data_IF_195972245551
#
_entry.id   IF_195972245551
#
_cell.length_a   1.000
_cell.length_b   1.000
_cell.length_c   1.000
_cell.angle_alpha   90.00
_cell.angle_beta   90.00
_cell.angle_gamma   90.00
#
_symmetry.space_group_name_H-M   'P 1'
#
loop_
_entity.id
_entity.type
_entity.pdbx_description
1 polymer ?
#
# COMPACT_ATOMS: atom_id res chain seq x y z
N UNK A 1 -28.32 -23.14 33.09
CA UNK A 1 -27.80 -21.63 33.58
C UNK A 1 -27.94 -21.99 32.15
N UNK A 2 -28.33 -21.08 31.07
CA UNK A 2 -28.69 -21.20 29.70
C UNK A 2 -28.36 -19.81 29.26
N UNK A 3 -27.39 -19.49 28.92
CA UNK A 3 -27.05 -18.26 28.35
C UNK A 3 -27.88 -17.45 27.07
N UNK A 4 -28.53 -16.77 27.12
CA UNK A 4 -28.98 -16.32 26.08
C UNK A 4 -28.16 -15.66 24.82
N UNK A 5 -27.71 -16.35 24.07
CA UNK A 5 -26.87 -16.02 22.94
C UNK A 5 -27.71 -15.19 21.48
N UNK A 6 -29.22 -14.67 22.05
CA UNK A 6 -29.71 -14.34 21.05
C UNK A 6 -29.74 -12.77 21.37
N UNK A 7 -28.84 -12.29 22.35
CA UNK A 7 -28.43 -11.20 22.40
C UNK A 7 -27.90 -10.91 21.53
N UNK A 8 -26.20 -11.51 21.65
CA UNK A 8 -24.84 -11.46 21.19
C UNK A 8 -25.04 -11.60 19.80
N UNK A 9 -25.78 -11.97 19.04
CA UNK A 9 -25.91 -12.18 17.72
C UNK A 9 -26.73 -10.61 17.17
N UNK A 10 -27.17 -9.90 17.96
CA UNK A 10 -28.24 -8.90 18.32
C UNK A 10 -27.31 -7.81 17.64
N UNK A 11 -26.44 -7.69 18.87
CA UNK A 11 -25.65 -6.56 18.97
C UNK A 11 -25.01 -6.57 17.78
N UNK A 12 -24.26 -8.07 17.25
CA UNK A 12 -23.22 -8.20 16.62
C UNK A 12 -23.89 -7.64 14.95
N UNK A 13 -24.86 -7.75 15.12
CA UNK A 13 -25.89 -7.56 13.61
C UNK A 13 -25.91 -5.34 13.76
N UNK A 14 -26.12 -4.93 14.70
CA UNK A 14 -26.21 -3.95 14.71
C UNK A 14 -24.98 -2.94 14.54
N UNK A 15 -24.15 -3.90 15.10
CA UNK A 15 -22.42 -3.04 14.89
C UNK A 15 -22.18 -3.59 13.37
N UNK A 16 -22.43 -4.15 12.57
CA UNK A 16 -22.31 -4.79 10.97
C UNK A 16 -22.84 -3.43 10.49
N UNK A 17 -24.13 -3.44 10.42
CA UNK A 17 -25.21 -2.30 9.96
C UNK A 17 -25.16 -1.02 10.29
N UNK A 18 -24.60 -0.66 11.52
CA UNK A 18 -23.63 0.37 11.44
C UNK A 18 -22.55 1.16 11.04
N UNK A 19 -21.88 0.28 10.91
CA UNK A 19 -20.56 0.33 9.81
C UNK A 19 -20.63 0.69 8.31
N UNK A 20 -22.06 -0.47 8.01
CA UNK A 20 -22.36 -0.09 6.54
C UNK A 20 -22.86 1.32 5.97
N UNK A 21 -23.39 1.59 7.14
CA UNK A 21 -24.35 3.19 7.10
C UNK A 21 -23.59 3.73 7.35
N UNK A 22 -22.61 3.67 7.94
CA UNK A 22 -21.21 4.62 7.80
C UNK A 22 -20.57 4.67 6.53
N UNK A 23 -19.96 4.18 6.22
CA UNK A 23 -19.95 4.10 4.71
C UNK A 23 -20.34 4.76 3.50
N UNK A 24 -21.50 3.70 3.97
CA UNK A 24 -22.75 4.70 2.56
C UNK A 24 -22.94 6.37 2.96
N UNK A 25 -23.07 6.46 4.32
CA UNK A 25 -22.74 8.38 4.52
C UNK A 25 -21.76 8.86 3.68
N UNK A 26 -20.40 8.36 4.15
CA UNK A 26 -19.47 8.58 3.38
C UNK A 26 -19.03 9.09 1.93
N UNK A 27 -20.12 7.86 1.36
CA UNK A 27 -19.95 7.36 -0.35
C UNK A 27 -21.25 8.56 -0.98
N UNK A 28 -22.48 8.94 0.15
CA UNK A 28 -23.11 9.74 -0.85
C UNK A 28 -22.65 11.07 -0.68
N UNK A 29 -22.06 11.25 0.42
CA UNK A 29 -21.65 12.76 0.52
C UNK A 29 -20.53 13.40 -0.43
N UNK A 30 -19.71 12.71 -0.63
CA UNK A 30 -18.93 13.05 -1.44
C UNK A 30 -19.38 13.21 -2.95
N UNK A 31 -20.62 13.03 -3.44
CA UNK A 31 -21.54 12.68 -5.01
C UNK A 31 -21.93 13.70 -5.39
N UNK A 32 -22.55 14.61 -4.59
CA UNK A 32 -23.22 15.92 -4.50
C UNK A 32 -23.14 17.05 -4.97
N UNK A 33 -22.21 17.28 -4.87
CA UNK A 33 -21.02 18.85 -5.32
C UNK A 33 -20.29 18.89 -6.40
N UNK A 34 -20.76 18.31 -7.75
CA UNK A 34 -20.15 19.13 -8.76
C UNK A 34 -20.81 18.93 -9.94
N UNK A 35 -22.19 19.50 -10.11
CA UNK A 35 -22.59 19.59 -11.32
C UNK A 35 -22.43 21.21 -11.73
N UNK A 36 -21.89 21.95 -11.87
CA UNK A 36 -21.91 22.82 -12.86
C UNK A 36 -21.06 23.20 -14.18
N UNK A 37 -21.00 23.18 -15.56
CA UNK A 37 -20.55 23.44 -16.61
C UNK A 37 -19.97 24.43 -16.89
N UNK A 38 -19.21 24.56 -16.84
CA UNK A 38 -18.76 26.12 -18.14
C UNK A 38 -17.13 25.63 -19.09
N UNK A 39 -17.82 26.07 -20.43
CA UNK A 39 -17.20 25.48 -21.45
C UNK A 39 -16.75 26.54 -21.90
N UNK A 40 -15.40 27.15 -22.42
CA UNK A 40 -14.86 27.75 -23.37
C UNK A 40 -13.06 27.59 -23.62
N UNK A 41 -12.55 28.06 -24.83
CA UNK A 41 -12.40 27.38 -26.04
C UNK A 41 -11.12 26.82 -26.58
N UNK A 42 -11.59 25.93 -27.62
CA UNK A 42 -10.94 25.66 -28.65
C UNK A 42 -9.69 26.62 -29.21
N UNK A 43 -8.90 26.09 -29.41
CA UNK A 43 -7.77 27.27 -30.36
C UNK A 43 -7.24 25.94 -31.56
N UNK A 44 -6.89 27.12 -32.71
CA UNK A 44 -6.50 25.91 -33.93
C UNK A 44 -5.29 25.92 -34.19
N UNK A 45 -4.90 24.55 -35.16
CA UNK A 45 -4.21 24.02 -36.24
C UNK A 45 -3.13 25.23 -36.14
N UNK A 46 -1.53 24.56 -36.09
CA UNK A 46 -0.77 25.06 -37.59
C UNK A 46 0.50 23.51 -37.51
N UNK A 47 0.33 22.99 -38.60
CA UNK A 47 1.48 22.19 -39.04
C UNK A 47 2.23 22.70 -39.55
N UNK A 48 3.51 22.35 -39.54
CA UNK A 48 5.00 21.90 -40.49
C UNK A 48 5.43 20.42 -40.95
N UNK A 49 5.52 20.16 -41.73
CA UNK A 49 5.99 18.96 -42.43
C UNK A 49 7.52 18.64 -42.65
N UNK A 50 7.94 17.55 -42.74
CA UNK A 50 9.21 16.80 -42.26
C UNK A 50 10.34 17.81 -42.75
N UNK A 51 11.69 17.67 -42.17
CA UNK A 51 12.93 17.87 -42.95
C UNK A 51 13.93 16.70 -42.10
N UNK A 52 14.37 16.11 -43.06
CA UNK A 52 15.40 14.74 -42.39
C UNK A 52 16.46 15.38 -42.67
N UNK A 53 17.40 15.28 -41.87
CA UNK A 53 18.79 15.13 -41.38
C UNK A 53 19.74 14.49 -40.90
N UNK A 54 20.66 14.31 -41.26
CA UNK A 54 21.23 12.64 -40.64
C UNK A 54 22.52 13.29 -39.05
N UNK A 55 23.09 11.88 -38.40
CA UNK A 55 23.16 12.24 -37.28
C UNK A 55 24.63 12.90 -36.74
N UNK A 56 24.61 13.79 -35.79
CA UNK A 56 26.23 14.14 -35.44
C UNK A 56 26.10 13.68 -33.87
N UNK A 57 27.17 12.74 -34.23
CA UNK A 57 27.96 12.19 -32.61
C UNK A 57 28.42 13.30 -32.08
N UNK A 58 28.62 13.69 -31.18
CA UNK A 58 28.87 14.80 -29.89
C UNK A 58 29.35 13.90 -28.51
N UNK A 59 30.45 13.61 -28.11
CA UNK A 59 30.28 12.64 -27.08
C UNK A 59 30.87 14.42 -26.07
N UNK A 60 29.64 14.27 -25.09
CA UNK A 60 30.06 15.03 -24.03
C UNK A 60 30.53 14.07 -22.68
N UNK A 61 31.90 14.06 -22.21
CA UNK A 61 31.91 13.55 -21.04
C UNK A 61 31.51 14.37 -19.49
N UNK A 62 30.83 14.07 -19.26
CA UNK A 62 30.07 14.64 -17.62
C UNK A 62 30.51 13.95 -16.46
N UNK A 63 31.79 14.75 -16.06
CA UNK A 63 32.60 14.67 -15.05
C UNK A 63 31.68 14.07 -13.27
N UNK A 64 31.50 13.42 -13.28
CA UNK A 64 30.54 12.74 -11.94
C UNK A 64 31.62 12.72 -11.28
N UNK A 65 31.49 13.96 -10.27
CA UNK A 65 31.95 14.60 -9.09
C UNK A 65 31.14 13.92 -7.52
N UNK A 66 31.88 12.90 -7.39
CA UNK A 66 31.22 12.03 -6.49
C UNK A 66 31.88 12.77 -5.00
N UNK A 67 30.83 12.85 -4.22
CA UNK A 67 31.04 13.58 -3.06
C UNK A 67 30.98 12.38 -2.19
N UNK A 68 32.20 12.03 -1.83
CA UNK A 68 32.07 10.65 -0.73
C UNK A 68 31.44 11.63 0.72
N UNK A 69 30.62 11.18 1.07
CA UNK A 69 29.94 11.08 2.75
C UNK A 69 30.23 9.88 2.99
N UNK A 70 31.39 10.36 4.22
CA UNK A 70 31.73 9.24 5.38
C UNK A 70 30.42 8.40 6.33
N UNK A 71 30.20 7.44 5.82
CA UNK A 71 29.57 6.55 6.46
C UNK A 71 29.90 6.04 8.05
N UNK A 72 28.86 7.40 8.87
CA UNK A 72 28.93 6.49 10.19
C UNK A 72 28.63 5.26 10.85
N UNK A 73 29.08 4.18 10.52
CA UNK A 73 29.12 3.23 10.87
C UNK A 73 28.80 2.96 12.62
N UNK A 74 27.49 2.12 13.31
CA UNK A 74 27.74 2.00 14.70
C UNK A 74 27.11 0.51 14.64
N UNK A 75 28.01 -0.28 14.78
CA UNK A 75 28.15 -1.59 15.29
C UNK A 75 27.93 -1.62 16.94
N UNK A 76 26.80 -1.95 17.44
CA UNK A 76 26.74 -2.31 18.81
C UNK A 76 25.43 -3.27 19.32
N UNK A 77 25.71 -4.42 19.73
CA UNK A 77 25.05 -5.42 20.50
C UNK A 77 25.11 -5.06 22.10
N UNK A 78 24.40 -4.50 22.47
CA UNK A 78 23.99 -3.73 23.81
C UNK A 78 22.98 -4.30 24.90
N UNK A 79 23.62 -4.88 26.30
CA UNK A 79 22.99 -5.49 26.96
C UNK A 79 21.25 -4.69 27.50
N UNK A 80 20.98 -5.68 27.97
CA UNK A 80 19.45 -4.87 27.85
C UNK A 80 19.16 -3.74 29.02
N UNK A 81 20.15 -3.41 29.94
CA UNK A 81 20.21 -2.36 31.03
C UNK A 81 20.66 -0.89 30.82
N UNK A 82 20.89 -0.50 29.55
CA UNK A 82 21.31 0.78 29.29
C UNK A 82 20.24 1.18 28.21
N UNK A 83 18.98 1.22 28.10
CA UNK A 83 17.85 1.65 27.43
C UNK A 83 17.76 3.33 27.70
N UNK A 84 18.65 4.24 27.30
CA UNK A 84 18.37 5.67 26.97
C UNK A 84 17.36 6.32 27.22
N UNK A 85 16.66 7.22 28.37
CA UNK A 85 15.26 7.40 28.56
C UNK A 85 14.54 8.36 26.66
N UNK A 86 15.51 8.88 26.50
CA UNK A 86 15.21 9.59 25.18
C UNK A 86 14.74 8.22 23.94
N UNK A 87 14.97 7.18 24.04
CA UNK A 87 15.25 6.32 22.56
C UNK A 87 13.67 6.18 21.91
N UNK A 88 12.61 6.78 22.50
CA UNK A 88 10.97 6.46 22.30
C UNK A 88 10.21 7.87 21.89
N UNK A 89 11.37 9.00 21.54
CA UNK A 89 11.10 10.16 20.48
C UNK A 89 12.16 10.07 19.83
N UNK A 90 13.41 9.51 19.71
CA UNK A 90 14.13 9.55 18.60
C UNK A 90 14.62 8.72 17.67
N UNK A 91 13.45 9.09 16.30
CA UNK A 91 13.43 7.55 15.42
C UNK A 91 14.30 6.83 14.91
N UNK A 92 16.14 7.47 15.09
CA UNK A 92 17.11 6.41 14.66
C UNK A 92 17.47 5.56 15.84
N UNK A 93 17.15 6.12 17.19
CA UNK A 93 16.84 5.56 18.19
C UNK A 93 15.79 4.27 18.81
N UNK A 94 14.96 4.86 18.19
CA UNK A 94 13.70 3.30 17.88
C UNK A 94 13.51 2.84 17.21
N UNK A 95 14.11 2.75 16.17
CA UNK A 95 14.66 1.63 15.11
C UNK A 95 15.56 1.04 16.07
N UNK A 96 16.86 1.57 16.90
CA UNK A 96 17.96 0.10 17.19
C UNK A 96 16.92 -0.28 18.44
N UNK A 97 15.97 0.17 18.98
CA UNK A 97 16.03 -0.51 20.43
C UNK A 97 14.32 -1.40 20.34
N UNK A 98 13.42 -0.98 19.09
CA UNK A 98 12.25 -1.26 18.76
C UNK A 98 12.19 -2.40 17.93
N UNK A 99 13.84 -2.58 17.20
CA UNK A 99 13.43 -3.53 16.26
C UNK A 99 14.73 -4.59 17.17
N UNK A 100 15.22 -4.60 18.21
CA UNK A 100 15.78 -5.53 18.68
C UNK A 100 15.58 -6.94 18.74
N UNK A 101 16.32 -7.95 18.85
CA UNK A 101 15.83 -9.56 19.29
C UNK A 101 14.83 -9.75 20.23
N UNK A 102 14.75 -8.71 21.42
CA UNK A 102 14.05 -9.07 22.61
C UNK A 102 12.73 -8.44 21.73
N UNK A 103 12.40 -7.60 21.36
CA UNK A 103 11.42 -6.91 20.63
C UNK A 103 10.43 -7.85 19.55
N UNK A 104 11.44 -8.28 18.75
CA UNK A 104 11.21 -9.10 17.51
C UNK A 104 10.41 -10.44 18.13
N UNK A 105 11.12 -11.13 18.65
CA UNK A 105 10.76 -12.50 19.44
C UNK A 105 9.34 -12.73 19.62
N UNK A 106 8.54 -11.31 20.29
CA UNK A 106 7.51 -11.07 21.27
C UNK A 106 6.27 -11.09 19.88
N UNK A 107 6.70 -10.77 18.62
CA UNK A 107 6.08 -10.30 17.61
C UNK A 107 6.23 -11.75 16.37
N UNK A 108 6.50 -12.44 16.53
CA UNK A 108 7.64 -13.66 16.50
C UNK A 108 6.13 -15.05 15.79
N UNK A 109 4.80 -14.39 16.66
CA UNK A 109 3.78 -15.37 16.18
C UNK A 109 3.00 -15.09 15.11
N UNK A 110 3.14 -13.51 15.38
CA UNK A 110 2.32 -12.84 13.87
C UNK A 110 2.94 -12.74 12.86
N UNK A 111 4.55 -12.60 12.75
CA UNK A 111 5.29 -12.74 11.91
C UNK A 111 5.54 -13.85 11.21
N UNK A 112 5.09 -15.25 11.79
CA UNK A 112 5.15 -16.49 11.29
C UNK A 112 3.66 -16.76 10.79
N UNK A 113 2.63 -16.00 11.31
CA UNK A 113 1.49 -16.36 10.42
C UNK A 113 1.04 -15.21 9.21
N UNK A 114 2.10 -14.32 9.18
CA UNK A 114 2.13 -13.08 8.00
C UNK A 114 2.82 -13.54 6.69
N UNK A 115 3.70 -14.37 7.07
CA UNK A 115 5.00 -15.09 6.32
C UNK A 115 4.49 -15.39 4.72
N UNK A 116 4.36 -15.43 3.51
CA UNK A 116 4.12 -15.57 2.72
C UNK A 116 5.15 -16.29 2.04
N UNK A 117 5.21 -16.82 0.80
CA UNK A 117 6.16 -17.67 0.21
C UNK A 117 7.41 -16.78 -0.74
N UNK A 118 6.67 -15.22 -0.99
CA UNK A 118 7.70 -14.64 -0.96
C UNK A 118 7.67 -13.16 -0.76
N UNK A 119 8.44 -12.27 -0.74
CA UNK A 119 8.85 -10.76 -0.22
C UNK A 119 7.41 -10.56 -0.58
N UNK A 120 6.87 -10.67 -1.79
CA UNK A 120 5.69 -9.84 -1.99
C UNK A 120 4.93 -10.18 -1.42
N UNK A 121 4.33 -11.41 -1.16
CA UNK A 121 3.25 -11.62 -1.01
C UNK A 121 3.18 -11.22 1.17
N UNK A 122 4.50 -11.75 1.80
CA UNK A 122 4.72 -11.15 3.29
C UNK A 122 4.34 -9.54 3.50
N UNK A 123 4.79 -8.76 2.49
CA UNK A 123 4.36 -7.37 2.54
C UNK A 123 3.18 -6.91 2.39
N UNK A 124 2.67 -8.17 1.54
CA UNK A 124 0.83 -7.26 0.98
C UNK A 124 0.51 -7.89 2.38
N UNK A 125 0.45 -8.94 2.86
CA UNK A 125 -0.14 -9.64 3.82
C UNK A 125 0.06 -9.07 5.30
N UNK A 126 1.45 -8.18 5.56
CA UNK A 126 1.35 -7.30 6.67
C UNK A 126 0.96 -6.02 6.02
N UNK A 127 0.55 -5.44 5.17
CA UNK A 127 -0.44 -4.08 4.85
C UNK A 127 -1.69 -4.29 4.89
N UNK A 128 -2.23 -6.09 4.72
CA UNK A 128 -3.41 -6.19 4.48
C UNK A 128 -4.07 -6.67 6.58
N UNK A 129 -3.21 -6.74 6.76
CA UNK A 129 -3.01 -7.03 8.40
C UNK A 129 -3.24 -6.02 9.23
N UNK A 130 -2.47 -4.94 8.81
CA UNK A 130 -2.58 -3.79 9.26
C UNK A 130 -3.86 -3.11 8.99
N UNK A 131 -3.48 -3.03 7.99
CA UNK A 131 -5.05 -1.91 7.19
C UNK A 131 -6.38 -2.60 8.35
N UNK A 132 -6.41 -3.63 8.44
CA UNK A 132 -7.51 -4.24 9.04
C UNK A 132 -7.59 -4.22 10.51
N UNK A 133 -6.16 -4.02 11.01
CA UNK A 133 -6.34 -4.23 12.84
C UNK A 133 -5.70 -3.48 13.27
N UNK A 134 -5.12 -2.24 12.43
CA UNK A 134 -4.67 -1.17 13.18
C UNK A 134 -4.68 0.11 13.34
N UNK A 135 -5.80 0.73 14.36
CA UNK A 135 -6.38 2.36 13.98
C UNK A 135 -5.06 2.94 13.54
N UNK A 136 -5.71 4.29 13.03
CA UNK A 136 -4.82 5.79 13.46
C UNK A 136 -4.84 6.17 14.75
N UNK A 137 -3.99 6.63 14.98
CA UNK A 137 -4.15 7.25 15.94
C UNK A 137 -3.84 8.57 16.49
N UNK A 138 -5.15 9.24 15.54
CA UNK A 138 -5.33 10.63 14.99
C UNK A 138 -5.01 11.69 16.57
N UNK A 139 -5.69 11.04 17.85
CA UNK A 139 -5.45 11.71 19.04
C UNK A 139 -3.90 12.30 19.24
N UNK A 140 -2.74 10.71 19.13
CA UNK A 140 -1.39 10.71 19.22
C UNK A 140 -0.83 11.71 18.32
N UNK A 141 -1.26 11.58 17.02
CA UNK A 141 -0.86 12.12 16.10
C UNK A 141 -1.01 14.05 15.85
N UNK A 142 -2.28 14.96 17.00
CA UNK A 142 -2.42 15.39 17.30
C UNK A 142 -1.96 16.38 18.65
N UNK A 143 -1.21 15.17 19.32
CA UNK A 143 -0.19 16.25 20.51
C UNK A 143 0.97 17.23 19.70
N UNK A 144 1.37 17.88 20.14
CA UNK A 144 3.00 18.74 20.12
C UNK A 144 4.04 17.48 20.04
N UNK A 145 4.94 18.13 18.63
CA UNK A 145 6.04 16.91 18.62
C UNK A 145 6.69 17.09 20.05
N UNK A 146 7.92 16.14 20.61
CA UNK A 146 8.30 16.09 21.56
C UNK A 146 9.63 17.11 21.37
N UNK A 147 9.74 18.10 22.47
CA UNK A 147 10.92 18.91 22.05
C UNK A 147 12.44 17.91 22.68
N UNK A 148 13.35 18.04 22.26
CA UNK A 148 15.00 17.48 22.57
C UNK A 148 15.48 18.66 23.16
N UNK A 149 15.70 18.64 24.31
CA UNK A 149 16.84 19.42 25.08
C UNK A 149 17.77 19.08 24.66
N UNK A 150 19.02 19.99 23.78
CA UNK A 150 20.47 19.46 23.73
C UNK A 150 21.13 20.68 24.14
N UNK A 151 22.42 20.32 24.95
CA UNK A 151 23.36 21.25 25.95
C UNK A 151 24.10 21.59 24.77
N UNK A 152 24.64 22.87 25.31
CA UNK A 152 25.83 23.12 24.17
C UNK A 152 27.03 22.26 23.60
N UNK A 153 27.18 21.10 24.70
CA UNK A 153 28.26 20.37 24.17
C UNK A 153 27.48 18.92 23.04
N UNK A 154 26.46 19.10 22.83
CA UNK A 154 25.71 17.62 21.82
C UNK A 154 24.83 16.75 22.75
N UNK A 155 24.94 16.99 24.06
CA UNK A 155 24.53 16.12 25.04
C UNK A 155 22.99 16.43 25.34
N UNK A 156 22.05 14.94 24.76
CA UNK A 156 20.56 15.71 25.36
C UNK A 156 20.49 15.68 26.60
N UNK A 157 20.07 16.79 26.82
CA UNK A 157 19.72 17.12 28.76
C UNK A 157 18.16 16.82 29.40
N UNK A 158 17.34 16.82 28.20
CA UNK A 158 15.96 16.97 28.26
C UNK A 158 15.17 16.52 27.26
N UNK A 159 14.55 15.79 27.32
CA UNK A 159 12.76 15.61 26.72
C UNK A 159 11.86 16.19 27.32
N UNK A 160 10.89 17.14 26.64
CA UNK A 160 9.43 17.34 26.79
C UNK A 160 8.86 17.09 25.59
N UNK A 161 8.06 15.81 25.72
CA UNK A 161 6.82 15.39 25.14
C UNK A 161 5.72 15.44 26.00
N UNK A 162 4.55 15.58 26.03
CA UNK A 162 3.18 14.78 26.64
C UNK A 162 3.13 13.33 26.46
N UNK A 163 2.29 12.93 27.59
CA UNK A 163 2.24 11.93 27.78
C UNK A 163 1.79 10.92 26.50
N UNK A 164 1.77 9.97 25.97
CA UNK A 164 1.32 9.16 24.94
C UNK A 164 1.97 9.96 23.43
N UNK A 165 3.07 10.53 23.90
CA UNK A 165 3.47 11.12 22.13
C UNK A 165 4.45 9.95 22.20
N UNK A 166 5.05 8.78 22.92
CA UNK A 166 6.29 7.58 22.97
C UNK A 166 5.95 7.17 21.65
N UNK A 167 6.97 6.67 20.91
CA UNK A 167 6.88 5.77 19.69
C UNK A 167 7.11 4.14 20.44
N UNK A 168 6.06 3.52 19.95
CA UNK A 168 5.29 2.34 20.52
C UNK A 168 6.59 1.47 20.07
N UNK A 169 6.76 0.54 21.08
CA UNK A 169 7.28 -1.25 20.63
C UNK A 169 6.64 -1.94 19.08
N UNK A 170 6.78 -3.02 18.71
CA UNK A 170 6.19 -3.28 17.62
C UNK A 170 4.81 -4.14 18.38
N UNK A 171 5.29 -4.77 19.75
CA UNK A 171 4.39 -5.59 20.71
C UNK A 171 3.20 -4.68 21.11
N UNK A 172 3.84 -3.56 22.07
CA UNK A 172 2.74 -2.65 22.32
C UNK A 172 1.59 -1.74 21.31
N UNK A 173 2.14 -1.66 20.01
CA UNK A 173 1.05 -1.51 18.77
C UNK A 173 0.24 -2.38 18.17
N UNK A 174 0.91 -3.72 18.34
CA UNK A 174 -0.37 -4.65 18.05
C UNK A 174 -1.37 -4.77 19.47
N UNK A 175 -0.61 -4.59 20.51
CA UNK A 175 -1.88 -4.76 21.34
C UNK A 175 -2.81 -3.53 21.87
N UNK A 176 -2.69 -2.64 21.24
CA UNK A 176 -3.45 -1.11 21.60
C UNK A 176 -4.21 -1.03 20.69
N UNK A 177 -3.68 -2.18 19.18
CA UNK A 177 -4.57 -1.83 17.81
C UNK A 177 -4.50 -0.41 17.43
N UNK A 178 -3.47 0.25 17.54
CA UNK A 178 -3.82 1.74 16.54
C UNK A 178 -2.48 2.05 17.01
N UNK A 179 -1.77 3.37 16.35
CA UNK A 179 -0.46 4.00 16.42
C UNK A 179 -0.69 5.00 15.48
N UNK A 180 1.05 5.47 15.26
CA UNK A 180 0.87 6.73 14.02
C UNK A 180 1.85 5.96 13.34
N UNK A 181 2.54 6.95 12.26
CA UNK A 181 3.03 6.87 11.02
C UNK A 181 4.97 6.27 11.73
N UNK A 182 5.40 6.60 12.88
CA UNK A 182 6.10 5.81 13.15
C UNK A 182 6.64 4.31 13.99
N UNK A 183 5.09 4.66 14.72
CA UNK A 183 4.66 3.22 15.44
C UNK A 183 4.15 2.10 14.34
N UNK A 184 3.32 2.04 12.73
CA UNK A 184 3.20 1.81 11.90
C UNK A 184 4.60 0.88 11.46
N UNK A 185 5.55 1.95 11.04
CA UNK A 185 6.41 1.91 10.60
C UNK A 185 7.91 0.79 11.09
N UNK A 186 7.92 0.85 12.33
CA UNK A 186 8.28 0.31 13.23
C UNK A 186 7.56 -0.98 13.17
N UNK A 187 6.95 -1.55 13.92
CA UNK A 187 5.84 -2.87 13.31
C UNK A 187 5.68 -3.17 12.18
N UNK A 188 6.01 -2.89 10.87
CA UNK A 188 6.70 -3.08 9.55
C UNK A 188 7.98 -3.49 9.32
N UNK A 189 8.31 -3.13 10.05
CA UNK A 189 10.03 -3.15 9.57
C UNK A 189 10.72 -4.60 10.93
N UNK A 190 9.93 -4.91 11.93
CA UNK A 190 9.80 -5.82 12.87
C UNK A 190 9.27 -7.14 12.27
N UNK A 191 8.14 -6.80 11.76
CA UNK A 191 7.75 -8.35 11.16
C UNK A 191 8.35 -8.78 9.82
N UNK A 192 9.29 -7.43 9.17
CA UNK A 192 9.74 -8.27 8.26
C UNK A 192 11.25 -8.60 8.55
N UNK A 193 11.97 -8.20 9.39
CA UNK A 193 13.00 -9.28 10.08
C UNK A 193 12.85 -10.16 10.96
N UNK A 194 11.45 -10.48 11.34
CA UNK A 194 11.63 -11.50 11.99
C UNK A 194 11.14 -12.57 10.99
N UNK A 195 10.66 -12.40 9.64
CA UNK A 195 10.57 -13.24 8.83
C UNK A 195 12.00 -13.60 8.09
N UNK A 196 12.92 -12.84 8.61
CA UNK A 196 14.01 -13.42 8.39
C UNK A 196 14.25 -12.35 6.29
N UNK A 197 13.89 -11.28 6.14
CA UNK A 197 13.27 -10.27 5.33
C UNK A 197 14.74 -8.96 6.01
N UNK A 198 16.11 -9.10 5.37
CA UNK A 198 17.04 -8.63 5.52
C UNK A 198 17.93 -7.98 4.19
N UNK A 199 17.80 -7.06 3.18
CA UNK A 199 17.70 -5.61 3.81
C UNK A 199 16.60 -5.15 4.06
N UNK A 200 16.18 -4.39 4.88
CA UNK A 200 14.79 -2.99 4.97
C UNK A 200 15.09 -2.00 5.25
N UNK A 201 14.32 -1.17 4.91
CA UNK A 201 14.50 0.27 4.84
C UNK A 201 13.59 0.90 5.42
N UNK A 202 13.91 2.30 6.03
CA UNK A 202 12.91 3.22 6.68
C UNK A 202 12.95 4.68 5.63
N UNK A 203 11.81 5.04 5.57
CA UNK A 203 11.96 6.44 4.67
C UNK A 203 11.31 7.57 5.61
N UNK A 204 12.01 8.65 6.10
CA UNK A 204 11.39 9.66 7.07
C UNK A 204 11.60 10.93 5.95
N UNK A 205 10.36 10.99 5.75
CA UNK A 205 9.83 12.36 4.99
C UNK A 205 9.49 13.70 4.93
N UNK A 206 9.91 14.81 4.63
CA UNK A 206 9.80 15.99 4.67
C UNK A 206 9.00 16.54 3.41
N UNK A 207 8.28 17.28 4.35
CA UNK A 207 7.50 18.04 2.77
C UNK A 207 7.92 19.23 2.54
N UNK A 208 7.98 19.77 1.51
CA UNK A 208 8.34 21.59 1.06
C UNK A 208 7.07 22.70 1.65
N UNK A 209 5.56 21.97 1.75
CA UNK A 209 4.74 23.20 1.68
C UNK A 209 4.43 22.71 3.63
N UNK A 210 4.61 21.70 4.01
CA UNK A 210 4.20 21.96 5.46
C UNK A 210 5.24 21.17 6.44
N UNK A 211 5.71 21.90 7.84
CA UNK A 211 6.24 21.32 8.69
C UNK A 211 5.94 19.97 9.50
N UNK A 212 5.07 19.20 8.96
CA UNK A 212 4.70 17.54 9.09
C UNK A 212 6.10 16.94 8.92
N UNK A 213 6.15 15.86 9.08
CA UNK A 213 7.33 14.61 8.88
C UNK A 213 6.25 13.45 8.84
N UNK A 214 6.47 12.92 7.93
CA UNK A 214 6.04 11.14 7.75
C UNK A 214 7.28 10.32 7.55
N UNK A 215 6.95 9.41 8.32
CA UNK A 215 7.74 7.59 8.10
C UNK A 215 7.08 6.76 7.59
N UNK A 216 7.80 5.97 6.47
CA UNK A 216 7.00 4.79 6.35
C UNK A 216 8.40 3.78 6.19
N UNK A 217 7.85 2.42 6.13
CA UNK A 217 8.86 1.34 5.64
C UNK A 217 8.97 1.08 4.03
N UNK A 218 10.06 0.51 4.27
CA UNK A 218 10.13 0.04 2.34
C UNK A 218 11.04 -1.24 2.62
N UNK A 219 11.00 -2.05 1.40
CA UNK A 219 12.11 -2.15 0.81
C UNK A 219 12.64 -2.30 -0.18
N UNK A 220 13.53 -3.14 -0.72
CA UNK A 220 13.92 -2.93 -2.28
C UNK A 220 13.73 -4.62 -2.74
N UNK A 221 12.97 -4.55 -4.14
CA UNK A 221 13.09 -5.43 -4.90
C UNK A 221 13.58 -4.86 -6.57
N UNK A 222 14.61 -5.97 -6.89
CA UNK A 222 15.29 -5.33 -7.90
C UNK A 222 15.54 -4.01 -8.44
N UNK A 223 16.38 -3.54 -7.55
CA UNK A 223 16.96 -2.50 -7.13
C UNK A 223 15.99 -0.71 -7.28
N UNK A 224 14.74 -1.32 -7.37
CA UNK A 224 13.33 -0.25 -6.84
C UNK A 224 13.03 -0.39 -5.35
N UNK A 225 12.74 1.06 -4.55
CA UNK A 225 11.95 0.68 -3.74
C UNK A 225 10.75 0.89 -3.33
N UNK A 226 9.88 0.12 -2.72
CA UNK A 226 8.44 0.27 -2.50
C UNK A 226 8.17 0.82 -1.08
N UNK A 227 7.61 1.46 -1.41
CA UNK A 227 6.83 2.08 0.45
C UNK A 227 5.69 1.13 0.87
N UNK A 228 6.00 0.70 2.21
CA UNK A 228 4.90 0.14 2.98
C UNK A 228 3.91 0.99 4.19
N UNK A 229 3.41 1.86 3.58
CA UNK A 229 1.95 3.19 3.97
C UNK A 229 0.95 2.87 4.75
N UNK A 230 1.24 1.54 5.45
CA UNK A 230 0.06 1.26 6.68
C UNK A 230 -1.16 0.79 6.09
N UNK A 231 -1.08 0.94 4.78
CA UNK A 231 -2.74 0.02 4.02
C UNK A 231 -1.85 -0.17 2.62
N UNK A 232 -2.84 -1.11 1.92
CA UNK A 232 -2.75 -1.69 0.81
C UNK A 232 -2.89 -1.06 -0.41
N UNK A 233 -1.98 -0.35 -1.64
CA UNK A 233 -0.81 -1.50 -1.58
C UNK A 233 0.62 -0.65 -1.53
N UNK A 234 1.57 -1.52 -1.50
CA UNK A 234 3.11 -1.33 -1.68
C UNK A 234 2.92 -0.41 -2.99
N UNK A 235 3.72 0.70 -2.50
CA UNK A 235 3.97 2.00 -4.10
C UNK A 235 4.92 1.77 -4.33
N UNK A 236 5.61 2.02 -5.40
CA UNK A 236 6.99 3.02 -5.75
C UNK A 236 6.88 4.19 -5.85
N UNK A 237 7.86 4.52 -5.74
CA UNK A 237 8.26 6.38 -5.54
C UNK A 237 7.45 7.24 -5.84
N UNK A 238 7.25 6.98 -7.28
CA UNK A 238 6.15 7.88 -8.28
C UNK A 238 5.16 7.77 -7.88
N UNK A 239 4.18 6.37 -7.53
CA UNK A 239 3.02 6.21 -7.19
C UNK A 239 3.07 7.02 -6.16
N UNK A 240 3.91 6.70 -4.80
CA UNK A 240 3.88 7.50 -3.68
C UNK A 240 4.08 8.82 -3.16
N UNK A 241 4.61 9.37 -4.32
CA UNK A 241 4.54 11.15 -4.67
C UNK A 241 3.39 11.58 -5.34
N UNK A 242 2.70 10.82 -6.20
CA UNK A 242 1.31 10.95 -6.66
C UNK A 242 -0.10 10.98 -5.31
N UNK A 243 0.53 9.90 -4.50
CA UNK A 243 -0.66 10.05 -3.30
C UNK A 243 -0.56 11.05 -2.65
N UNK A 244 0.67 11.54 -2.46
CA UNK A 244 0.51 12.91 -1.03
C UNK A 244 0.35 14.11 -2.49
N UNK A 245 1.04 14.03 -3.38
CA UNK A 245 0.90 14.99 -4.09
C UNK A 245 -0.62 15.59 -4.99
N UNK A 246 -1.67 14.52 -5.31
CA UNK A 246 -2.55 14.76 -6.38
C UNK A 246 -3.35 14.16 -5.50
N UNK A 247 -3.71 13.31 -4.36
CA UNK A 247 -5.19 12.40 -4.10
C UNK A 247 -5.31 12.65 -3.24
N UNK A 248 -4.53 12.85 -1.55
CA UNK A 248 -5.00 14.19 -0.79
C UNK A 248 -6.25 15.04 -0.78
N UNK A 249 -6.80 15.45 -0.01
CA UNK A 249 -7.37 16.76 0.16
C UNK A 249 -6.37 17.90 1.11
N UNK A 250 -5.68 17.32 1.60
CA UNK A 250 -4.37 18.19 2.01
C UNK A 250 -3.16 17.85 1.11
N UNK A 251 -2.94 18.79 -0.11
CA UNK A 251 -1.96 18.04 -1.19
C UNK A 251 -0.13 18.76 -0.18
N UNK A 252 0.20 17.41 -0.02
CA UNK A 252 1.30 17.60 0.55
C UNK A 252 2.69 17.38 -0.63
N UNK A 253 3.66 18.26 -1.29
CA UNK A 253 4.66 18.37 -1.58
C UNK A 253 6.14 17.83 -1.29
N UNK A 254 6.62 15.92 -1.71
CA UNK A 254 7.81 15.74 -0.82
C UNK A 254 8.88 16.64 -1.52
N UNK A 255 9.77 16.81 -0.35
CA UNK A 255 11.01 17.20 -0.73
C UNK A 255 12.44 16.49 -0.59
N UNK A 256 12.21 16.10 0.13
CA UNK A 256 13.28 14.64 0.14
C UNK A 256 13.01 13.41 1.59
N UNK A 257 13.69 12.64 1.22
CA UNK A 257 13.31 11.81 2.30
C UNK A 257 14.73 11.43 3.42
N UNK A 258 15.19 11.09 3.98
CA UNK A 258 16.34 10.77 4.88
C UNK A 258 15.91 8.78 4.80
N UNK A 259 16.97 8.55 3.94
CA UNK A 259 16.76 6.85 3.99
C UNK A 259 17.42 5.91 5.11
N UNK A 260 17.01 5.20 5.84
CA UNK A 260 17.50 4.13 6.91
C UNK A 260 17.70 2.97 5.90
N UNK A 261 18.98 2.52 6.19
CA UNK A 261 19.10 1.06 5.71
C UNK A 261 19.20 -0.01 6.95
N UNK A 262 18.58 -0.81 7.35
CA UNK A 262 18.69 -1.95 8.41
C UNK A 262 18.97 -3.00 7.88
N UNK A 263 19.99 -3.66 8.81
CA UNK A 263 20.78 -5.54 8.56
C UNK A 263 20.63 -5.83 9.46
N UNK A 264 20.04 -6.99 9.65
CA UNK A 264 20.37 -8.16 10.56
C UNK A 264 21.15 -9.06 10.23
N UNK A 265 21.65 -9.19 11.28
CA UNK A 265 23.20 -10.46 11.07
C UNK A 265 22.95 -11.67 12.22
N UNK A 266 22.14 -12.30 12.20
CA UNK A 266 21.98 -12.85 13.54
C UNK A 266 21.02 -12.11 14.58
N UNK A 267 21.67 -12.14 15.81
CA UNK A 267 21.48 -10.67 16.99
C UNK A 267 21.69 -9.66 16.71
N UNK A 268 22.42 -9.55 15.72
CA UNK A 268 23.31 -8.51 15.92
C UNK A 268 22.12 -7.28 14.54
N UNK A 269 21.93 -6.30 15.13
CA UNK A 269 21.40 -5.37 13.81
C UNK A 269 22.07 -4.24 13.48
N UNK A 270 22.44 -3.75 12.08
CA UNK A 270 23.37 -2.46 11.81
C UNK A 270 22.15 -1.63 11.36
N UNK A 271 21.69 -0.40 11.16
CA UNK A 271 21.37 0.78 10.91
C UNK A 271 22.44 2.00 10.80
N UNK A 272 22.18 2.22 9.05
CA UNK A 272 23.24 3.24 8.76
C UNK A 272 21.95 4.03 7.97
N UNK A 273 22.50 5.54 8.11
CA UNK A 273 21.83 6.67 6.99
C UNK A 273 22.30 6.60 5.37
N UNK A 274 21.89 5.89 4.78
CA UNK A 274 22.36 5.80 3.21
C UNK A 274 22.58 6.97 2.53
N UNK A 275 21.52 8.09 2.87
CA UNK A 275 21.84 8.82 2.18
C UNK A 275 20.69 9.99 2.32
N UNK A 276 20.18 11.24 1.75
CA UNK A 276 18.92 12.16 1.35
C UNK A 276 18.34 11.83 0.40
N UNK A 277 16.96 11.38 -0.03
CA UNK A 277 16.63 11.14 -1.75
C UNK A 277 16.33 12.28 -1.55
N UNK A 278 15.92 12.78 -2.68
CA UNK A 278 15.75 14.65 -3.22
C UNK A 278 13.72 13.86 -3.71
N UNK A 279 13.36 14.84 -3.88
CA UNK A 279 12.09 14.69 -4.81
C UNK A 279 11.90 14.25 -5.85
N UNK A 280 13.13 14.81 -6.69
CA UNK A 280 12.87 14.35 -8.42
C UNK A 280 13.43 13.19 -8.41
N UNK A 281 14.26 12.12 -7.51
CA UNK A 281 14.10 10.47 -7.29
C UNK A 281 12.52 10.00 -7.28
N UNK A 282 11.53 10.47 -6.45
CA UNK A 282 10.10 10.28 -6.12
C UNK A 282 9.32 10.37 -7.89
N UNK A 283 9.41 11.72 -8.12
CA UNK A 283 8.80 11.75 -9.57
C UNK A 283 8.99 11.34 -11.14
N UNK A 284 9.98 10.62 -10.83
CA UNK A 284 10.62 10.12 -12.57
C UNK A 284 10.45 8.67 -12.19
N UNK A 285 9.95 7.90 -10.84
CA UNK A 285 9.33 6.24 -10.96
C UNK A 285 8.87 6.18 -10.76
N UNK A 286 7.74 6.31 -11.70
CA UNK A 286 6.22 6.07 -11.38
C UNK A 286 6.08 5.12 -12.51
N UNK A 287 5.25 3.76 -12.24
CA UNK A 287 5.13 2.93 -12.90
C UNK A 287 3.84 3.23 -14.39
N UNK A 288 4.20 3.12 -15.65
CA UNK A 288 3.07 2.81 -16.95
C UNK A 288 2.23 2.46 -16.75
N UNK A 289 0.99 1.87 -16.29
CA UNK A 289 0.01 1.36 -16.85
C UNK A 289 -0.36 1.27 -17.96
N UNK A 290 -0.34 0.34 -18.72
CA UNK A 290 -0.84 -0.04 -20.01
C UNK A 290 -1.99 -0.70 -20.69
N UNK A 291 -2.34 -0.85 -21.49
CA UNK A 291 -3.45 -1.64 -22.16
C UNK A 291 -3.34 -3.29 -22.15
N UNK A 292 -1.87 -3.43 -22.17
CA UNK A 292 -1.28 -4.77 -22.07
C UNK A 292 -1.32 -5.45 -20.40
N UNK A 293 -1.37 -4.60 -19.31
CA UNK A 293 -1.60 -5.21 -18.38
C UNK A 293 -2.80 -5.62 -17.72
N UNK A 294 -3.78 -4.36 -18.62
CA UNK A 294 -4.88 -4.90 -18.41
C UNK A 294 -5.23 -6.36 -19.27
N UNK A 295 -4.51 -6.61 -20.18
CA UNK A 295 -5.06 -8.14 -20.85
C UNK A 295 -4.36 -8.70 -19.53
N UNK A 296 -3.29 -9.09 -19.63
CA UNK A 296 -2.63 -9.64 -18.71
C UNK A 296 -3.71 -9.95 -17.22
N UNK A 297 -4.10 -9.12 -16.33
CA UNK A 297 -4.52 -8.95 -15.53
C UNK A 297 -6.46 -9.76 -15.77
N UNK A 298 -6.68 -9.37 -17.20
CA UNK A 298 -7.84 -10.55 -17.06
C UNK A 298 -8.12 -11.64 -17.38
N UNK A 299 -6.49 -12.36 -18.13
CA UNK A 299 -6.32 -13.63 -18.09
C UNK A 299 -5.59 -14.47 -16.84
N UNK A 300 -5.20 -13.88 -16.29
CA UNK A 300 -4.52 -14.43 -14.94
C UNK A 300 -5.62 -14.49 -13.98
N UNK A 301 -6.48 -13.87 -13.73
CA UNK A 301 -7.44 -13.67 -12.82
C UNK A 301 -8.61 -14.51 -13.32
N UNK A 302 -9.17 -15.02 -14.89
CA UNK A 302 -9.61 -15.96 -14.71
C UNK A 302 -9.08 -16.87 -15.21
N UNK A 303 -8.00 -17.47 -15.52
CA UNK A 303 -7.12 -18.73 -14.77
C UNK A 303 -7.32 -18.76 -13.39
N UNK A 304 -7.07 -17.78 -12.53
CA UNK A 304 -7.61 -18.32 -11.13
C UNK A 304 -9.04 -18.38 -10.68
N UNK A 305 -9.74 -17.87 -11.41
CA UNK A 305 -11.04 -18.37 -11.19
C UNK A 305 -12.04 -19.65 -11.65
N UNK A 306 -10.98 -20.38 -13.04
CA UNK A 306 -11.52 -21.59 -13.66
C UNK A 306 -10.56 -22.64 -12.72
N UNK A 307 -9.41 -22.47 -12.01
CA UNK A 307 -8.37 -23.15 -11.22
C UNK A 307 -9.37 -23.94 -9.68
N UNK A 308 -10.10 -22.22 -9.60
CA UNK A 308 -11.04 -22.81 -8.31
C UNK A 308 -12.78 -23.55 -8.28
N UNK A 309 -13.27 -23.16 -9.39
CA UNK A 309 -14.31 -23.56 -10.01
C UNK A 309 -14.62 -24.27 -11.21
N UNK A 310 -13.95 -25.68 -10.95
CA UNK A 310 -13.97 -26.25 -12.02
C UNK A 310 -15.31 -26.90 -13.01
N UNK A 311 -16.59 -25.82 -12.71
CA UNK A 311 -17.66 -26.44 -13.44
C UNK A 311 -17.64 -25.34 -14.26
N UNK A 312 -16.88 -23.90 -14.16
CA UNK A 312 -16.68 -22.71 -15.14
C UNK A 312 -15.90 -23.37 -16.24
N UNK A 313 -16.45 -22.51 -17.68
CA UNK A 313 -15.22 -22.69 -18.65
C UNK A 313 -14.90 -21.54 -19.78
N UNK A 314 -14.23 -21.12 -20.40
CA UNK A 314 -13.80 -19.55 -20.53
C UNK A 314 -14.98 -19.48 -21.77
N UNK A 315 -15.74 -18.84 -21.85
CA UNK A 315 -16.30 -18.23 -22.83
C UNK A 315 -16.13 -16.60 -23.70
N UNK A 316 -15.79 -16.53 -24.85
CA UNK A 316 -15.82 -15.30 -25.57
C UNK A 316 -17.39 -14.44 -25.71
N UNK A 317 -18.34 -16.03 -25.97
CA UNK A 317 -19.33 -15.14 -26.88
C UNK A 317 -20.30 -14.43 -25.16
N UNK A 318 -19.79 -14.44 -24.14
CA UNK A 318 -20.23 -13.97 -23.33
C UNK A 318 -19.61 -12.42 -22.30
N UNK A 319 -19.04 -12.05 -23.23
CA UNK A 319 -17.52 -10.82 -22.64
C UNK A 319 -18.47 -9.57 -22.69
N UNK A 320 -19.21 -9.67 -23.26
CA UNK A 320 -20.40 -8.05 -23.65
C UNK A 320 -21.60 -8.45 -23.04
N UNK A 321 -22.26 -9.74 -21.94
CA UNK A 321 -23.38 -9.79 -22.05
C UNK A 321 -24.28 -8.82 -20.82
N UNK A 322 -23.30 -8.12 -20.34
CA UNK A 322 -23.41 -7.13 -18.91
C UNK A 322 -23.97 -6.04 -20.24
N UNK A 323 -23.75 -5.26 -21.15
CA UNK A 323 -23.87 -4.27 -22.17
C UNK A 323 -24.98 -4.48 -23.06
N UNK A 324 -25.33 -6.23 -23.22
CA UNK A 324 -26.88 -6.47 -24.06
C UNK A 324 -28.01 -6.64 -23.79
N UNK A 325 -29.17 -6.12 -24.27
CA UNK A 325 -30.49 -6.21 -24.05
C UNK A 325 -31.17 -7.38 -23.75
N UNK A 326 -30.77 -8.50 -24.50
CA UNK A 326 -31.15 -10.05 -24.36
C UNK A 326 -30.16 -11.00 -24.45
N UNK A 327 -29.88 -12.30 -23.85
CA UNK A 327 -28.94 -13.22 -24.03
C UNK A 327 -28.66 -14.07 -25.57
N UNK A 328 -27.78 -13.77 -25.99
CA UNK A 328 -27.18 -14.62 -27.04
C UNK A 328 -28.22 -15.69 -26.63
N UNK A 329 -27.90 -16.42 -28.24
CA UNK A 329 -28.57 -17.47 -28.57
C UNK A 329 -27.73 -19.07 -27.73
N UNK A 330 -28.29 -19.51 -27.03
CA UNK A 330 -27.65 -20.74 -26.59
C UNK A 330 -27.55 -20.75 -24.87
N UNK A 331 -28.09 -19.86 -24.50
CA UNK A 331 -27.95 -19.36 -23.07
C UNK A 331 -29.35 -19.11 -22.49
N UNK A 332 -29.77 -20.01 -20.97
CA UNK A 332 -30.71 -19.78 -20.10
C UNK A 332 -30.56 -18.79 -19.07
N UNK A 333 -29.45 -18.13 -18.64
CA UNK A 333 -29.51 -17.41 -17.44
C UNK A 333 -27.79 -16.59 -17.64
N UNK A 334 -27.76 -15.48 -17.09
CA UNK A 334 -26.79 -14.73 -17.27
C UNK A 334 -26.66 -14.02 -15.37
N UNK A 335 -25.40 -13.72 -14.96
CA UNK A 335 -25.11 -12.78 -13.85
C UNK A 335 -23.79 -12.09 -14.22
N UNK A 336 -23.96 -10.89 -13.84
CA UNK A 336 -22.80 -9.83 -13.65
C UNK A 336 -22.06 -9.40 -12.24
N UNK A 337 -21.24 -9.14 -12.11
CA UNK A 337 -20.85 -8.60 -10.98
C UNK A 337 -19.28 -7.73 -11.51
N UNK A 338 -19.62 -6.59 -10.56
CA UNK A 338 -18.44 -5.37 -11.00
C UNK A 338 -17.82 -4.80 -9.60
N UNK A 339 -16.42 -4.91 -10.00
CA UNK A 339 -15.52 -4.12 -9.09
C UNK A 339 -15.07 -3.03 -9.29
N UNK A 340 -15.41 -1.79 -8.82
CA UNK A 340 -14.60 -0.70 -9.33
C UNK A 340 -13.93 0.38 -8.52
N UNK A 341 -12.36 0.44 -8.91
CA UNK A 341 -11.66 0.77 -7.93
C UNK A 341 -11.05 2.20 -8.55
N UNK A 342 -11.13 3.19 -7.46
CA UNK A 342 -10.95 4.52 -8.27
C UNK A 342 -9.18 4.51 -7.88
N UNK A 343 -9.09 5.56 -9.15
CA UNK A 343 -7.63 5.74 -8.74
C UNK A 343 -6.82 4.52 -9.08
N UNK A 344 -6.70 3.38 -8.87
CA UNK A 344 -6.14 2.48 -8.41
C UNK A 344 -5.21 2.19 -9.66
N UNK A 345 -5.33 2.42 -11.20
CA UNK A 345 -4.50 2.44 -12.12
C UNK A 345 -3.06 3.24 -11.59
N UNK A 346 -2.98 3.95 -10.89
CA UNK A 346 -0.99 4.82 -10.41
C UNK A 346 -1.13 4.17 -9.49
N UNK A 347 -1.76 3.08 -8.65
CA UNK A 347 -1.56 2.16 -7.62
C UNK A 347 -0.58 0.62 -8.05
N UNK A 348 -1.15 0.67 -9.21
CA UNK A 348 -0.42 -0.84 -9.76
C UNK A 348 1.37 -0.59 -9.98
N UNK A 349 1.46 -1.57 -9.77
CA UNK A 349 2.95 -1.99 -10.35
C UNK A 349 3.09 -3.49 -10.66
N UNK A 350 4.00 -3.79 -11.78
CA UNK A 350 3.98 -5.03 -12.28
C UNK A 350 4.71 -6.16 -11.22
N UNK A 351 5.51 -5.39 -10.33
CA UNK A 351 5.98 -6.23 -8.90
C UNK A 351 5.51 -7.34 -8.09
N UNK A 352 3.79 -6.35 -8.08
CA UNK A 352 3.17 -6.91 -7.37
C UNK A 352 1.59 -7.37 -7.97
N UNK A 353 1.77 -7.86 -8.92
CA UNK A 353 0.82 -7.96 -10.38
C UNK A 353 0.06 -9.21 -9.51
N UNK A 354 0.81 -10.26 -9.17
CA UNK A 354 0.10 -11.46 -8.72
C UNK A 354 -0.88 -11.40 -7.38
N UNK A 355 -0.35 -10.49 -6.39
CA UNK A 355 -0.97 -10.20 -5.14
C UNK A 355 -1.98 -9.34 -5.49
N UNK A 356 -2.21 -8.44 -6.60
CA UNK A 356 -3.08 -7.87 -7.44
C UNK A 356 -4.25 -8.68 -7.73
N UNK A 357 -4.07 -9.87 -8.35
CA UNK A 357 -5.06 -10.78 -9.25
C UNK A 357 -5.61 -11.38 -8.11
N UNK A 358 -4.62 -11.54 -6.87
CA UNK A 358 -5.22 -12.71 -5.88
C UNK A 358 -6.33 -11.27 -4.85
N UNK A 359 -5.63 -10.16 -4.31
CA UNK A 359 -6.28 -9.26 -4.10
C UNK A 359 -7.90 -9.32 -4.70
N UNK A 360 -8.25 -8.91 -6.08
CA UNK A 360 -9.20 -8.84 -6.79
C UNK A 360 -10.28 -10.17 -6.84
N UNK A 361 -9.55 -11.22 -7.00
CA UNK A 361 -10.58 -12.52 -6.77
C UNK A 361 -10.77 -12.70 -5.22
N UNK A 362 -10.27 -12.59 -4.27
CA UNK A 362 -10.54 -12.61 -2.75
C UNK A 362 -11.55 -11.57 -2.93
N UNK A 363 -11.56 -10.18 -3.52
CA UNK A 363 -12.74 -9.22 -3.60
C UNK A 363 -14.36 -9.22 -3.92
N UNK A 364 -14.26 -10.27 -4.96
CA UNK A 364 -15.41 -11.10 -5.65
C UNK A 364 -15.58 -11.85 -4.72
N UNK A 365 -14.93 -12.84 -4.20
CA UNK A 365 -15.02 -14.41 -3.58
C UNK A 365 -15.43 -14.04 -1.63
N UNK A 366 -15.22 -12.81 -1.38
CA UNK A 366 -15.77 -12.17 -0.12
C UNK A 366 -17.11 -12.30 -0.10
N UNK A 367 -17.89 -11.79 -1.33
CA UNK A 367 -19.62 -12.05 -1.48
C UNK A 367 -20.27 -13.74 -1.65
N UNK A 368 -20.90 -13.63 -0.92
CA UNK A 368 -21.26 -15.26 -0.55
C UNK A 368 -22.76 -15.58 -1.74
N UNK A 369 -23.25 -14.34 -2.44
CA UNK A 369 -23.58 -14.66 -3.65
C UNK A 369 -23.07 -14.36 -4.61
N UNK A 370 -21.82 -14.23 -5.17
CA UNK A 370 -20.86 -13.92 -6.16
C UNK A 370 -20.60 -15.61 -5.66
N UNK A 371 -20.00 -15.95 -4.70
CA UNK A 371 -19.62 -17.24 -4.83
C UNK A 371 -20.88 -18.34 -5.05
N UNK A 372 -22.10 -18.18 -5.00
CA UNK A 372 -23.30 -18.96 -5.19
C UNK A 372 -23.19 -18.86 -6.95
N UNK A 373 -23.38 -17.77 -7.30
CA UNK A 373 -23.60 -17.87 -9.18
C UNK A 373 -22.09 -18.77 -9.34
N UNK A 374 -20.90 -18.41 -9.35
CA UNK A 374 -20.03 -19.45 -9.67
C UNK A 374 -20.15 -20.67 -9.85
N UNK A 375 -20.67 -21.18 -8.64
CA UNK A 375 -21.19 -22.67 -8.55
C UNK A 375 -22.34 -22.90 -9.09
N UNK A 376 -23.50 -21.72 -9.65
CA UNK A 376 -24.10 -22.52 -10.65
C UNK A 376 -24.32 -22.40 -11.95
N UNK A 377 -23.53 -21.83 -12.58
CA UNK A 377 -23.00 -21.23 -13.90
C UNK A 377 -21.99 -22.06 -14.27
N UNK A 378 -21.62 -21.63 -15.56
CA UNK A 378 -20.72 -22.94 -16.40
C UNK A 378 -20.54 -22.08 -17.34
N UNK A 379 -20.70 -21.30 -17.89
CA UNK A 379 -19.36 -20.16 -18.64
C UNK A 379 -19.15 -19.32 -17.82
N UNK A 380 -17.79 -18.88 -18.13
CA UNK A 380 -17.40 -16.97 -17.53
C UNK A 380 -16.51 -16.22 -18.40
N UNK A 381 -16.68 -15.35 -18.18
CA UNK A 381 -15.69 -14.10 -18.99
C UNK A 381 -15.08 -13.41 -18.20
N UNK A 382 -13.72 -12.68 -17.89
CA UNK A 382 -13.96 -11.74 -17.05
C UNK A 382 -13.50 -10.59 -18.16
N UNK A 383 -13.46 -9.01 -17.88
CA UNK A 383 -13.31 -7.68 -18.50
C UNK A 383 -12.70 -6.87 -18.05
N UNK A 384 -11.23 -6.48 -17.66
CA UNK A 384 -10.88 -5.26 -17.31
C UNK A 384 -11.11 -4.04 -18.04
N UNK A 385 -11.36 -2.98 -17.49
CA UNK A 385 -11.24 -2.10 -18.16
C UNK A 385 -10.55 -0.84 -17.33
N UNK A 386 -9.99 0.51 -18.40
CA UNK A 386 -9.74 1.53 -17.88
C UNK A 386 -10.87 2.62 -17.80
N UNK A 387 -11.31 3.34 -17.09
CA UNK A 387 -12.05 4.45 -17.01
C UNK A 387 -11.79 5.79 -16.36
N UNK A 388 -10.61 6.37 -17.28
CA UNK A 388 -10.18 7.74 -16.72
C UNK A 388 -9.00 6.96 -16.16
N UNK A 389 -9.11 7.11 -14.38
CA UNK A 389 -8.03 6.70 -13.24
C UNK A 389 -9.04 5.82 -12.52
N UNK A 390 -10.02 4.63 -13.23
CA UNK A 390 -10.68 3.79 -12.05
C UNK A 390 -10.37 2.33 -13.35
N UNK A 391 -9.74 1.49 -12.42
CA UNK A 391 -9.93 0.33 -12.81
C UNK A 391 -11.39 -0.34 -12.49
N UNK A 392 -12.19 -1.24 -13.72
CA UNK A 392 -13.39 -1.81 -13.27
C UNK A 392 -12.95 -3.20 -13.52
N UNK A 393 -13.06 -3.86 -12.96
CA UNK A 393 -13.52 -5.62 -13.35
C UNK A 393 -14.61 -6.03 -13.37
N UNK A 394 -15.09 -6.18 -14.37
CA UNK A 394 -16.11 -7.06 -14.95
C UNK A 394 -16.45 -9.10 -14.70
N UNK A 395 -16.81 -9.76 -13.90
CA UNK A 395 -17.48 -10.86 -14.27
C UNK A 395 -17.93 -10.87 -14.66
N UNK A 396 -18.49 -11.87 -15.79
CA UNK A 396 -19.51 -12.11 -17.09
C UNK A 396 -19.76 -13.76 -16.61
N UNK A 397 -20.98 -14.25 -15.83
CA UNK A 397 -21.19 -15.57 -15.55
C UNK A 397 -22.17 -16.17 -16.67
N UNK A 398 -22.66 -17.32 -17.46
CA UNK A 398 -23.72 -17.68 -17.90
C UNK A 398 -23.99 -19.07 -18.16
N UNK A 399 -25.01 -19.44 -18.51
CA UNK A 399 -25.73 -20.54 -18.22
C UNK A 399 -25.86 -20.99 -19.04
N UNK A 400 -25.16 -21.92 -20.38
CA UNK A 400 -25.21 -22.45 -21.78
C UNK A 400 -26.11 -23.60 -21.49
N UNK A 401 -27.16 -23.85 -22.35
CA UNK A 401 -28.09 -24.92 -22.50
C UNK A 401 -26.99 -25.96 -22.89
N UNK A 402 -26.41 -27.18 -22.87
CA UNK A 402 -25.79 -27.98 -23.09
C UNK A 402 -26.43 -29.29 -23.69
N UNK A 403 -26.94 -29.38 -25.31
CA UNK A 403 -27.70 -29.84 -26.14
C UNK A 403 -27.50 -31.65 -25.90
#
# INVERSE_FOLDING_TARGET
MSEDTSKIKLIAGLFILLILLSFSAWYFTTRTKDETKELLPTSTTSKPSPTTTTPFQTTTETTSTTTITTAIETTTSLPESTRPSTWRYIFKEALKYGLSSNELTKISYLAIELKGQTIQESVWNILEWLQNNIEYDSYKASLPAPTIQISENGTIIGITGGEGTEIQTPYETIKKGKGICTDYTILTLALMLEMDYSLVYAFEISFENSNTKHVTAAIKIDDEYFLLDQNLPPMDLGTYYNKWALYREEKLLISNATVYEIQKSGESLTIKIIGIMPAEDFKNRNYDFTSANLAVMANDLMELFLENYPNLSKDFYISDIDKKVHLPYGYANRSTWKLELPNFIDYYTLTFHREFVKYFYRRFTENPKVVKDLSEFNRLWIRVERDQNTLRIVLNLAERIES
#
